data_IF_674898874817
#
_entry.id   IF_674898874817
#
_cell.length_a   1.000
_cell.length_b   1.000
_cell.length_c   1.000
_cell.angle_alpha   90.00
_cell.angle_beta   90.00
_cell.angle_gamma   90.00
#
_symmetry.space_group_name_H-M   'P 1'
#
loop_
_entity.id
_entity.type
_entity.pdbx_description
1 polymer ?
#
# COMPACT_ATOMS: atom_id res chain seq x y z
N UNK A 1 -36.11 2.88 33.15
CA UNK A 1 -35.69 1.12 33.04
C UNK A 1 -37.07 0.51 31.82
N UNK A 2 -35.97 0.08 30.66
CA UNK A 2 -34.94 -0.37 30.67
C UNK A 2 -34.02 0.22 29.83
N UNK A 3 -32.74 0.04 29.79
CA UNK A 3 -31.58 0.92 29.13
C UNK A 3 -30.58 -0.39 28.73
N UNK A 4 -31.10 -1.47 28.08
CA UNK A 4 -30.50 -2.63 27.75
C UNK A 4 -30.15 -2.91 26.17
N UNK A 5 -30.28 -2.77 25.15
CA UNK A 5 -30.49 -2.87 23.77
C UNK A 5 -28.84 -2.46 23.23
N UNK A 6 -27.75 -1.46 23.68
CA UNK A 6 -26.72 -1.04 23.10
C UNK A 6 -25.13 -1.85 23.38
N UNK A 7 -25.62 -3.40 24.05
CA UNK A 7 -24.38 -4.30 24.23
C UNK A 7 -23.93 -4.92 23.54
N UNK A 8 -24.40 -4.94 21.71
CA UNK A 8 -23.73 -5.54 20.99
C UNK A 8 -23.30 -5.00 19.54
N UNK A 9 -22.50 -4.53 19.85
CA UNK A 9 -21.75 -3.60 18.81
C UNK A 9 -20.49 -3.33 19.36
N UNK A 10 -19.63 -4.75 19.04
CA UNK A 10 -18.21 -4.46 19.83
C UNK A 10 -17.45 -3.32 18.78
N UNK A 11 -16.39 -2.74 19.53
CA UNK A 11 -15.81 -1.82 18.71
C UNK A 11 -15.75 -1.62 17.23
N UNK A 12 -16.64 -0.30 16.91
CA UNK A 12 -16.94 0.30 15.76
C UNK A 12 -15.50 0.09 14.87
N UNK A 13 -15.63 -0.52 13.49
CA UNK A 13 -14.61 -0.72 12.57
C UNK A 13 -13.93 0.72 12.76
N UNK A 14 -12.14 1.10 12.96
CA UNK A 14 -11.95 2.00 13.04
C UNK A 14 -12.62 2.71 11.84
N UNK A 15 -13.32 4.04 12.24
CA UNK A 15 -13.54 5.06 10.93
C UNK A 15 -12.34 5.42 9.96
N UNK A 16 -12.74 5.15 8.81
CA UNK A 16 -11.73 5.70 7.33
C UNK A 16 -11.40 7.00 7.81
N UNK A 17 -10.05 7.15 7.77
CA UNK A 17 -9.63 8.64 8.70
C UNK A 17 -10.47 9.48 7.02
N UNK A 18 -10.97 10.76 7.23
CA UNK A 18 -10.95 11.28 6.32
C UNK A 18 -9.51 12.26 5.87
N UNK A 19 -10.01 11.85 4.42
CA UNK A 19 -9.04 13.26 3.41
C UNK A 19 -9.01 14.21 3.54
N UNK A 20 -8.28 14.86 4.54
CA UNK A 20 -7.44 16.19 5.07
C UNK A 20 -6.67 16.96 4.03
N UNK A 21 -5.58 15.91 3.37
CA UNK A 21 -4.73 16.52 2.71
C UNK A 21 -4.65 16.07 0.82
N UNK A 22 -4.32 16.57 0.11
CA UNK A 22 -3.99 16.26 -1.25
C UNK A 22 -2.65 16.57 -2.10
N UNK A 23 -2.62 15.70 -2.99
CA UNK A 23 -1.04 16.29 -3.27
C UNK A 23 -1.27 15.69 -5.14
N UNK A 24 -1.04 16.70 -5.94
CA UNK A 24 -1.10 16.38 -7.70
C UNK A 24 0.15 15.74 -8.05
N UNK A 25 0.37 14.39 -8.13
CA UNK A 25 1.55 13.90 -8.78
C UNK A 25 1.76 14.25 -10.39
N UNK A 26 2.80 14.72 -11.10
CA UNK A 26 2.81 14.58 -12.81
C UNK A 26 3.76 13.95 -12.88
N UNK A 27 4.28 14.16 -14.52
CA UNK A 27 5.74 13.56 -15.08
C UNK A 27 5.90 12.40 -14.68
N UNK A 28 7.22 12.39 -14.22
CA UNK A 28 7.90 10.97 -13.58
C UNK A 28 7.68 10.93 -12.20
N UNK A 29 7.10 11.52 -11.45
CA UNK A 29 6.21 11.30 -10.34
C UNK A 29 5.19 10.52 -10.52
N UNK A 30 4.30 11.19 -11.21
CA UNK A 30 2.84 10.36 -11.33
C UNK A 30 3.47 8.58 -11.26
N UNK A 31 4.43 8.35 -12.68
CA UNK A 31 4.60 6.86 -12.79
C UNK A 31 5.24 6.06 -11.87
N UNK A 32 6.11 7.09 -11.65
CA UNK A 32 6.75 6.00 -10.29
C UNK A 32 5.78 5.83 -9.18
N UNK A 33 4.70 6.44 -8.58
CA UNK A 33 3.60 6.54 -7.68
C UNK A 33 3.27 5.28 -8.12
N UNK A 34 2.48 5.52 -9.44
CA UNK A 34 1.82 4.10 -9.86
C UNK A 34 2.42 2.87 -10.16
N UNK A 35 4.08 2.80 -10.25
CA UNK A 35 4.79 1.68 -10.08
C UNK A 35 4.80 1.42 -8.77
N UNK A 36 4.78 1.87 -7.50
CA UNK A 36 4.34 1.47 -6.13
C UNK A 36 3.25 1.05 -6.01
N UNK A 37 2.18 2.08 -6.53
CA UNK A 37 1.04 1.14 -6.53
C UNK A 37 0.43 -0.14 -7.34
N UNK A 38 1.06 -0.24 -8.32
CA UNK A 38 1.18 -1.43 -8.60
C UNK A 38 1.88 -2.89 -7.90
N UNK A 39 3.13 -2.42 -7.32
CA UNK A 39 3.62 -3.29 -6.64
C UNK A 39 2.96 -3.76 -5.49
N UNK A 40 2.40 -2.85 -4.63
CA UNK A 40 1.68 -3.10 -3.37
C UNK A 40 0.53 -3.58 -3.66
N UNK A 41 -0.45 -3.68 -4.23
CA UNK A 41 -1.55 -4.56 -5.01
C UNK A 41 -1.03 -6.20 -5.66
N UNK A 42 0.12 -5.74 -6.16
CA UNK A 42 0.81 -7.46 -6.42
C UNK A 42 1.10 -7.90 -5.31
N UNK A 43 1.94 -7.57 -4.75
CA UNK A 43 2.33 -8.02 -2.99
C UNK A 43 0.92 -8.28 -1.93
N UNK A 44 0.12 -7.66 -2.12
CA UNK A 44 -0.59 -7.65 -1.20
C UNK A 44 -2.23 -8.93 -1.74
N UNK A 45 -2.07 -9.10 -3.29
CA UNK A 45 -3.01 -9.48 -3.65
C UNK A 45 -2.76 -11.16 -3.81
N UNK A 46 -1.73 -11.44 -3.82
CA UNK A 46 -0.96 -12.56 -4.30
C UNK A 46 -1.35 -13.35 -2.80
N UNK A 47 -1.76 -14.91 -3.14
CA UNK A 47 -2.64 -15.67 -2.12
C UNK A 47 -1.41 -16.63 -1.45
N UNK A 48 -0.63 -16.14 -0.22
CA UNK A 48 0.43 -16.45 0.40
C UNK A 48 0.25 -18.29 0.65
N UNK A 49 -0.92 -18.66 0.66
CA UNK A 49 -1.38 -20.29 0.89
C UNK A 49 -0.85 -20.56 -0.24
N UNK A 50 -0.65 -20.67 -1.44
CA UNK A 50 -0.35 -20.93 -2.73
C UNK A 50 1.22 -20.73 -3.21
N UNK A 51 1.99 -20.19 -2.71
CA UNK A 51 3.67 -19.77 -2.77
C UNK A 51 4.32 -20.60 -1.70
N UNK A 52 5.65 -20.50 -2.19
CA UNK A 52 6.60 -20.74 -1.24
C UNK A 52 6.74 -19.52 -0.33
N UNK A 53 6.63 -20.09 1.21
CA UNK A 53 6.61 -19.45 2.44
C UNK A 53 8.03 -18.09 2.28
N UNK A 54 8.91 -18.12 2.01
CA UNK A 54 9.94 -17.49 1.86
C UNK A 54 9.85 -16.14 0.77
N UNK A 55 8.99 -16.39 -0.37
CA UNK A 55 8.23 -15.90 -1.25
C UNK A 55 7.14 -15.06 -0.45
N UNK A 56 6.45 -15.70 0.42
CA UNK A 56 4.96 -14.77 1.19
C UNK A 56 5.31 -13.99 1.91
N UNK A 57 6.46 -14.02 2.59
CA UNK A 57 7.17 -13.11 3.47
C UNK A 57 8.23 -11.92 2.65
N UNK A 58 9.04 -12.30 1.78
CA UNK A 58 9.52 -11.17 0.78
C UNK A 58 8.08 -10.26 0.40
N UNK A 59 7.06 -11.08 -0.11
CA UNK A 59 6.23 -9.98 -0.38
C UNK A 59 4.92 -8.93 0.71
N UNK A 60 5.09 -9.62 1.66
CA UNK A 60 4.97 -9.16 2.81
C UNK A 60 5.52 -7.73 3.27
N UNK A 61 6.89 -8.28 3.82
CA UNK A 61 8.11 -7.16 3.33
C UNK A 61 7.38 -6.12 2.54
N UNK A 62 7.83 -6.29 1.21
CA UNK A 62 7.99 -5.69 0.40
C UNK A 62 6.50 -4.01 0.16
N UNK A 63 5.37 -5.36 0.43
CA UNK A 63 4.32 -4.52 1.21
C UNK A 63 4.27 -3.51 1.77
N UNK A 64 4.87 -3.50 2.79
CA UNK A 64 5.18 -2.65 4.55
C UNK A 64 5.99 -1.52 3.76
N UNK A 65 7.11 -1.85 3.17
CA UNK A 65 7.94 -0.70 2.56
C UNK A 65 7.39 0.26 2.06
N UNK A 66 6.60 -0.62 0.84
CA UNK A 66 6.16 0.18 -0.65
C UNK A 66 4.80 1.02 0.45
N UNK A 67 4.39 0.55 1.15
CA UNK A 67 3.68 1.47 1.95
C UNK A 67 4.11 2.45 2.90
N UNK A 68 4.87 2.79 3.44
CA UNK A 68 5.40 3.51 4.02
C UNK A 68 6.49 4.45 3.85
N UNK A 69 7.18 4.04 2.25
CA UNK A 69 7.63 5.23 1.21
C UNK A 69 6.48 5.72 0.61
N UNK A 70 5.17 5.27 0.18
CA UNK A 70 4.45 5.94 -0.26
C UNK A 70 3.97 7.14 0.83
N UNK A 71 3.73 7.24 1.84
CA UNK A 71 3.31 7.49 3.00
C UNK A 71 4.42 8.70 3.07
N UNK A 72 5.68 8.32 3.33
CA UNK A 72 6.57 9.50 3.39
C UNK A 72 6.36 10.45 2.78
N UNK A 73 6.31 9.95 1.30
CA UNK A 73 6.01 10.80 -0.07
C UNK A 73 4.92 11.65 -0.05
N UNK A 74 4.07 10.78 0.09
CA UNK A 74 2.57 12.50 0.75
C UNK A 74 2.42 13.05 1.94
N UNK A 75 3.54 12.78 2.88
CA UNK A 75 3.91 13.80 3.56
C UNK A 75 4.96 14.51 3.48
N UNK A 76 5.57 14.25 2.67
CA UNK A 76 6.84 15.12 2.18
C UNK A 76 6.49 16.03 1.10
N UNK A 77 5.64 15.67 -0.19
CA UNK A 77 5.48 16.25 -1.22
C UNK A 77 5.88 15.76 -2.32
N UNK A 78 7.29 15.16 -2.27
CA UNK A 78 8.18 14.70 -2.94
C UNK A 78 8.95 13.23 -2.73
N UNK A 79 9.25 12.43 -3.98
CA UNK A 79 9.39 11.08 -3.62
C UNK A 79 11.10 11.27 -3.54
N UNK A 80 11.40 10.38 -1.83
CA UNK A 80 13.17 10.05 -1.45
C UNK A 80 13.72 9.50 -3.18
N UNK A 81 15.34 10.08 -2.85
CA UNK A 81 15.82 9.06 -3.89
C UNK A 81 15.92 7.32 -3.45
N UNK A 82 16.06 7.63 -2.14
CA UNK A 82 16.27 6.13 -1.88
C UNK A 82 14.83 5.38 -1.78
N UNK A 83 13.63 5.78 -2.34
CA UNK A 83 12.54 5.79 -2.51
C UNK A 83 12.45 4.68 -3.89
N UNK A 84 13.38 5.33 -4.87
CA UNK A 84 13.22 4.86 -6.28
C UNK A 84 14.14 3.87 -6.66
N UNK A 85 15.58 4.16 -6.03
CA UNK A 85 16.39 2.68 -5.90
C UNK A 85 15.92 1.55 -5.09
N UNK A 86 14.50 1.82 -3.91
CA UNK A 86 14.83 0.89 -3.39
C UNK A 86 13.20 0.00 -4.28
N UNK A 87 12.42 0.39 -4.94
CA UNK A 87 11.45 0.10 -5.66
C UNK A 87 12.22 -0.66 -7.10
N UNK A 88 13.07 -0.32 -7.68
CA UNK A 88 13.88 -0.56 -8.48
C UNK A 88 14.82 -2.01 -7.89
N UNK A 89 15.05 -1.76 -7.08
CA UNK A 89 15.86 -2.85 -6.27
C UNK A 89 15.05 -4.10 -6.05
N UNK A 90 13.65 -3.93 -5.37
CA UNK A 90 12.80 -4.84 -4.94
C UNK A 90 11.97 -5.84 -6.47
N UNK A 91 11.69 -4.97 -7.19
CA UNK A 91 11.28 -5.73 -8.77
C UNK A 91 12.29 -6.26 -9.14
N UNK A 92 13.55 -5.99 -9.02
CA UNK A 92 14.56 -6.52 -10.14
C UNK A 92 14.95 -8.06 -8.87
N UNK A 93 15.01 -8.11 -7.88
CA UNK A 93 15.06 -8.81 -6.73
C UNK A 93 13.82 -10.10 -7.39
N UNK A 94 13.18 -9.68 -7.30
CA UNK A 94 11.56 -10.44 -7.54
C UNK A 94 11.46 -11.30 -8.90
N UNK A 95 12.11 -10.19 -9.66
CA UNK A 95 12.68 -11.05 -11.24
C UNK A 95 13.35 -11.55 -11.71
N UNK A 96 14.77 -11.55 -10.50
CA UNK A 96 15.65 -12.57 -10.28
C UNK A 96 15.77 -14.02 -9.63
N UNK A 97 14.13 -14.17 -8.99
CA UNK A 97 14.21 -15.21 -8.14
C UNK A 97 13.83 -16.59 -9.44
N UNK A 98 14.51 -17.81 -8.91
CA UNK A 98 14.16 -18.96 -9.76
C UNK A 98 12.63 -19.38 -9.94
N UNK A 99 12.43 -19.98 -11.05
CA UNK A 99 11.10 -19.79 -11.81
C UNK A 99 10.53 -21.21 -10.39
N UNK A 100 10.60 -21.80 -10.18
CA UNK A 100 10.31 -23.25 -8.63
C UNK A 100 9.61 -22.10 -8.10
N UNK A 101 10.25 -20.61 -6.91
CA UNK A 101 9.61 -19.97 -6.31
C UNK A 101 8.11 -19.38 -7.11
N UNK A 102 8.32 -18.93 -8.31
CA UNK A 102 7.56 -18.20 -8.70
C UNK A 102 6.36 -19.13 -9.63
N UNK A 103 6.05 -20.39 -9.09
CA UNK A 103 4.98 -20.88 -10.36
C UNK A 103 3.60 -20.71 -9.54
N UNK A 104 4.05 -20.54 -8.34
CA UNK A 104 2.50 -20.50 -7.38
C UNK A 104 1.97 -18.68 -7.77
N UNK A 105 2.41 -18.16 -8.26
CA UNK A 105 2.26 -16.21 -8.89
C UNK A 105 1.18 -16.82 -10.39
N UNK A 106 0.12 -15.85 -9.77
CA UNK A 106 -0.76 -15.65 -11.13
C UNK A 106 -0.27 -14.78 -11.91
N UNK A 107 0.38 -13.47 -11.17
CA UNK A 107 1.23 -12.34 -11.94
C UNK A 107 2.68 -12.71 -11.70
N UNK A 108 3.04 -13.15 -12.85
CA UNK A 108 4.60 -13.01 -12.80
C UNK A 108 5.22 -11.21 -12.64
N UNK A 109 6.55 -11.48 -12.24
CA UNK A 109 7.49 -9.91 -11.33
C UNK A 109 7.02 -9.27 -12.69
N UNK A 110 7.48 -9.70 -14.49
CA UNK A 110 7.73 -9.11 -15.27
C UNK A 110 6.18 -8.33 -15.36
N UNK A 111 5.13 -8.80 -15.68
CA UNK A 111 3.76 -8.71 -15.55
C UNK A 111 3.24 -7.33 -14.67
N UNK A 112 4.16 -7.00 -13.48
CA UNK A 112 3.58 -5.84 -12.55
C UNK A 112 3.15 -4.35 -13.28
N UNK A 113 3.86 -4.46 -13.93
CA UNK A 113 3.82 -3.03 -15.20
C UNK A 113 2.64 -2.94 -15.96
N UNK A 114 2.10 -4.27 -16.10
CA UNK A 114 0.82 -4.54 -17.01
C UNK A 114 -0.27 -4.20 -16.37
N UNK A 115 -0.28 -4.50 -14.90
CA UNK A 115 -1.47 -4.25 -13.99
C UNK A 115 -2.45 -2.67 -14.49
N UNK A 116 -3.33 -3.36 -14.77
CA UNK A 116 -4.48 -1.73 -15.33
C UNK A 116 -4.84 -1.82 -13.98
N UNK A 117 -4.44 -0.18 -12.96
CA UNK A 117 -5.05 0.52 -12.11
C UNK A 117 -6.19 0.85 -12.48
N UNK A 118 -7.13 0.63 -12.04
CA UNK A 118 -8.96 0.90 -11.72
C UNK A 118 -8.80 2.57 -11.56
N UNK A 119 -9.81 3.21 -12.12
CA UNK A 119 -10.10 5.02 -12.30
C UNK A 119 -9.76 5.70 -10.55
N UNK A 120 -10.29 4.88 -9.94
CA UNK A 120 -9.53 4.82 -8.14
C UNK A 120 -8.89 4.13 -7.44
N UNK A 121 -7.91 4.16 -6.81
CA UNK A 121 -7.38 3.36 -6.02
C UNK A 121 -7.84 3.87 -4.88
N UNK A 122 -8.13 2.52 -4.08
CA UNK A 122 -8.20 3.26 -2.49
C UNK A 122 -7.70 1.95 -1.58
N UNK A 123 -6.47 2.59 -0.91
CA UNK A 123 -5.57 1.93 0.07
C UNK A 123 -5.32 2.20 1.29
N UNK A 124 -5.80 1.41 2.30
CA UNK A 124 -6.00 1.54 3.79
C UNK A 124 -4.67 0.96 4.47
N UNK A 125 -4.23 1.89 5.22
CA UNK A 125 -3.02 1.14 6.24
C UNK A 125 -2.91 1.48 7.57
N UNK A 126 -2.11 0.55 7.76
CA UNK A 126 -1.98 1.06 10.10
C UNK A 126 -0.51 1.21 9.63
N UNK A 127 0.02 2.38 10.11
CA UNK A 127 1.19 2.94 10.58
C UNK A 127 1.67 1.95 12.06
N UNK A 128 2.40 0.97 11.67
CA UNK A 128 2.90 0.23 12.64
C UNK A 128 3.44 0.65 14.11
N UNK A 129 4.40 1.82 14.01
CA UNK A 129 5.11 2.65 14.91
C UNK A 129 3.91 3.25 15.62
N UNK A 130 2.72 3.91 15.29
CA UNK A 130 1.55 4.86 15.50
C UNK A 130 0.69 4.48 16.35
N UNK A 131 0.03 3.05 15.22
CA UNK A 131 -1.29 2.36 15.48
C UNK A 131 -2.09 3.13 14.61
N UNK A 132 -1.71 4.61 14.12
CA UNK A 132 -2.66 5.55 13.12
C UNK A 132 -2.76 4.63 12.02
N UNK A 133 -4.05 4.75 11.45
CA UNK A 133 -5.01 4.14 10.39
C UNK A 133 -4.47 5.59 9.00
N UNK A 134 -3.94 4.96 8.30
CA UNK A 134 -3.70 5.97 6.48
C UNK A 134 -4.63 5.92 5.73
N UNK A 135 -5.65 6.60 4.94
CA UNK A 135 -6.58 6.38 4.15
C UNK A 135 -5.75 7.18 2.87
N UNK A 136 -5.63 6.24 1.51
CA UNK A 136 -4.68 7.32 0.49
C UNK A 136 -6.08 6.83 -0.63
N UNK A 137 -6.50 7.76 -1.47
CA UNK A 137 -6.96 7.41 -2.53
C UNK A 137 -6.35 8.12 -3.42
N UNK A 138 -6.13 7.38 -4.36
CA UNK A 138 -5.60 7.79 -6.10
C UNK A 138 -6.17 7.29 -7.32
N UNK A 139 -6.07 8.65 -7.83
CA UNK A 139 -6.48 8.99 -9.20
C UNK A 139 -5.72 8.69 -10.74
N UNK A 140 -4.97 7.47 -10.81
CA UNK A 140 -4.63 7.28 -12.32
C UNK A 140 -4.59 8.53 -13.49
N UNK A 141 -5.51 8.88 -13.89
CA UNK A 141 -5.93 9.79 -14.65
C UNK A 141 -5.38 11.08 -14.44
N UNK A 142 -5.53 11.48 -13.23
CA UNK A 142 -5.29 13.02 -12.71
C UNK A 142 -4.05 12.88 -11.82
N UNK A 143 -3.08 12.33 -11.43
CA UNK A 143 -2.06 12.52 -11.18
C UNK A 143 -2.46 11.98 -9.42
N UNK A 144 -4.08 12.92 -9.06
CA UNK A 144 -4.59 13.50 -7.28
C UNK A 144 -4.08 12.16 -6.45
N UNK A 145 -3.40 12.61 -5.48
CA UNK A 145 -3.34 11.63 -3.90
C UNK A 145 -4.31 12.61 -3.23
N UNK A 146 -4.96 11.85 -3.01
CA UNK A 146 -5.91 12.43 -1.46
C UNK A 146 -5.48 11.66 -0.20
N UNK A 147 -5.15 12.28 1.12
CA UNK A 147 -4.55 11.06 2.01
C UNK A 147 -5.35 11.92 3.17
N UNK A 148 -5.37 11.15 3.95
CA UNK A 148 -5.49 11.13 5.72
C UNK A 148 -4.98 10.24 6.56
N UNK A 149 -4.48 10.94 7.95
CA UNK A 149 -4.23 10.11 9.02
C UNK A 149 -5.28 10.00 9.85
N UNK A 150 -5.65 9.16 10.92
CA UNK A 150 -6.48 8.49 12.19
C UNK A 150 -5.60 9.19 13.16
N UNK A 151 -6.13 10.05 14.07
CA UNK A 151 -4.87 10.41 15.18
C UNK A 151 -5.25 8.56 15.77
N UNK A 152 -3.63 8.66 16.00
CA UNK A 152 -2.82 7.61 16.73
C UNK A 152 -3.12 6.80 18.31
N UNK A 153 -3.35 6.17 18.93
CA UNK A 153 -3.28 6.00 20.59
C UNK A 153 -2.20 6.99 20.89
N UNK A 154 -2.17 7.90 21.76
CA UNK A 154 -0.91 8.39 22.62
C UNK A 154 -0.71 7.23 23.71
N UNK A 155 0.08 6.33 23.42
CA UNK A 155 0.37 6.02 25.14
C UNK A 155 0.76 6.84 25.48
N UNK A 156 -0.16 6.86 26.49
CA UNK A 156 0.36 7.77 27.99
C UNK A 156 1.01 6.48 29.09
#
# INVERSE_FOLDING_TARGET
MLSWLSKWFGPTAPAVPEYTEQLRLSGHDQRFFEQAVKLYIFARHTDSRHIAPELAEQLSYCAHIVYSLMINWMRDGKPSIEYLDFLNTRLNELRSLPASLLAGLEIQPHEIQEIELMKQVRLQFTDEETGALCALLYEPESGLCRFGFSEGKKQD
#
